data_IF_473776752348
#
_entry.id   IF_473776752348
#
_cell.length_a   1.000
_cell.length_b   1.000
_cell.length_c   1.000
_cell.angle_alpha   90.00
_cell.angle_beta   90.00
_cell.angle_gamma   90.00
#
_symmetry.space_group_name_H-M   'P 1'
#
loop_
_entity.id
_entity.type
_entity.pdbx_description
1 polymer ?
#
# COMPACT_ATOMS: atom_id res chain seq x y z
N UNK A 1 -39.85 6.68 38.46
CA UNK A 1 -38.67 6.11 37.16
C UNK A 1 -38.47 4.67 37.53
N UNK A 2 -38.63 4.13 36.58
CA UNK A 2 -38.60 2.21 36.30
C UNK A 2 -37.20 1.76 36.62
N UNK A 3 -36.78 1.32 37.44
CA UNK A 3 -35.00 0.61 37.87
C UNK A 3 -34.62 0.06 36.60
N UNK A 4 -35.57 -0.43 35.99
CA UNK A 4 -35.34 -1.09 34.91
C UNK A 4 -35.04 -0.58 33.63
N UNK A 5 -35.29 0.90 33.21
CA UNK A 5 -34.84 2.07 32.23
C UNK A 5 -33.33 2.35 32.49
N UNK A 6 -33.09 2.31 33.81
CA UNK A 6 -31.52 2.83 34.71
C UNK A 6 -30.51 1.57 34.55
N UNK A 7 -31.03 0.53 34.71
CA UNK A 7 -29.85 -0.85 34.28
C UNK A 7 -29.77 -1.00 32.83
N UNK A 8 -31.10 -0.55 31.79
CA UNK A 8 -30.81 -0.80 30.22
C UNK A 8 -29.78 0.42 29.92
N UNK A 9 -29.93 1.51 30.74
CA UNK A 9 -29.06 2.90 30.36
C UNK A 9 -27.79 2.79 30.54
N UNK A 10 -27.16 1.89 31.37
CA UNK A 10 -25.86 1.42 32.33
C UNK A 10 -25.12 0.53 31.35
N UNK A 11 -25.93 -0.40 30.88
CA UNK A 11 -25.62 -1.49 30.00
C UNK A 11 -24.97 -1.13 28.56
N UNK A 12 -25.86 0.11 28.18
CA UNK A 12 -25.86 0.41 27.00
C UNK A 12 -24.47 1.64 27.08
N UNK A 13 -24.24 2.16 27.96
CA UNK A 13 -23.31 2.82 28.20
C UNK A 13 -22.02 2.36 28.21
N UNK A 14 -22.12 1.43 29.02
CA UNK A 14 -20.96 0.05 29.14
C UNK A 14 -20.89 -0.44 27.50
N UNK A 15 -21.32 -0.63 26.79
CA UNK A 15 -21.57 -1.34 25.59
C UNK A 15 -20.21 -0.08 24.42
N UNK A 16 -21.10 1.00 24.53
CA UNK A 16 -20.48 1.93 23.86
C UNK A 16 -19.44 2.21 24.46
N UNK A 17 -19.28 2.20 25.67
CA UNK A 17 -17.28 2.56 26.32
C UNK A 17 -16.75 1.76 25.51
N UNK A 18 -17.25 0.74 26.07
CA UNK A 18 -16.40 -0.74 25.74
C UNK A 18 -15.87 -1.01 23.73
N UNK A 19 -17.08 -0.36 23.33
CA UNK A 19 -16.53 -0.43 21.56
C UNK A 19 -15.86 1.12 21.01
N UNK A 20 -15.88 2.20 21.78
CA UNK A 20 -14.93 3.15 22.03
C UNK A 20 -13.70 3.26 22.23
N UNK A 21 -13.55 2.46 23.29
CA UNK A 21 -12.11 1.83 23.62
C UNK A 21 -11.45 0.60 22.76
N UNK A 22 -12.38 -0.21 22.49
CA UNK A 22 -11.72 -1.48 21.71
C UNK A 22 -11.93 -0.86 20.20
N UNK A 23 -12.24 -0.04 19.75
CA UNK A 23 -12.43 0.12 17.86
C UNK A 23 -10.51 0.53 17.69
N UNK A 24 -10.54 1.66 18.42
CA UNK A 24 -8.93 2.55 17.88
C UNK A 24 -8.23 1.96 18.42
N UNK A 25 -8.37 0.90 19.22
CA UNK A 25 -7.17 -0.63 19.24
C UNK A 25 -7.21 -1.49 18.10
N UNK A 26 -8.52 -1.89 18.04
CA UNK A 26 -8.15 -3.08 16.75
C UNK A 26 -8.11 -2.34 15.23
N UNK A 27 -8.37 -0.92 14.92
CA UNK A 27 -8.50 -0.36 13.71
C UNK A 27 -6.90 -0.12 13.86
N UNK A 28 -6.24 0.42 15.10
CA UNK A 28 -4.82 1.01 15.20
C UNK A 28 -3.78 -0.51 14.85
N UNK A 29 -4.42 -1.87 15.46
CA UNK A 29 -3.74 -3.41 15.40
C UNK A 29 -4.02 -3.19 13.69
N UNK A 30 -4.57 -3.45 13.42
CA UNK A 30 -4.93 -4.06 12.05
C UNK A 30 -3.94 -3.13 11.17
N UNK A 31 -4.42 -1.40 11.31
CA UNK A 31 -3.57 -0.80 10.79
C UNK A 31 -1.94 -1.21 10.75
N UNK A 32 -1.90 -0.91 11.93
CA UNK A 32 -0.05 -1.40 11.94
C UNK A 32 0.49 -2.62 11.87
N UNK A 33 -0.07 -3.75 12.22
CA UNK A 33 0.16 -4.89 11.36
C UNK A 33 -0.03 -5.46 9.84
N UNK A 34 -1.31 -4.43 9.45
CA UNK A 34 -1.37 -4.54 7.75
C UNK A 34 -0.28 -3.62 6.98
N UNK A 35 0.55 -2.41 7.35
CA UNK A 35 1.38 -1.38 7.22
C UNK A 35 2.70 -1.49 7.53
N UNK A 36 3.31 -2.32 8.62
CA UNK A 36 4.51 -2.84 9.10
C UNK A 36 5.51 -3.55 8.03
N UNK A 37 4.99 -4.66 7.25
CA UNK A 37 5.66 -5.24 6.20
C UNK A 37 5.10 -5.10 4.64
N UNK A 38 4.21 -3.99 4.42
CA UNK A 38 3.70 -3.07 3.50
C UNK A 38 2.49 -4.58 2.70
N UNK A 39 1.23 -3.99 1.71
CA UNK A 39 0.53 -4.42 1.21
C UNK A 39 1.41 -4.73 -0.14
N UNK A 40 1.32 -6.09 -0.58
CA UNK A 40 1.90 -6.29 -2.00
C UNK A 40 0.58 -6.97 -2.91
N UNK A 41 0.27 -6.28 -4.32
CA UNK A 41 -0.87 -6.81 -5.12
C UNK A 41 -0.83 -6.70 -6.10
N UNK A 42 -0.71 -8.37 -6.96
CA UNK A 42 -0.32 -8.62 -7.59
C UNK A 42 0.80 -9.42 -7.92
N UNK A 43 1.52 -9.62 -6.66
CA UNK A 43 2.85 -10.56 -6.37
C UNK A 43 3.29 -11.31 -7.08
N UNK A 44 4.49 -11.35 -7.90
CA UNK A 44 5.38 -12.14 -9.03
C UNK A 44 4.57 -11.48 -10.44
N UNK A 45 3.59 -10.61 -11.01
CA UNK A 45 3.44 -10.12 -11.87
C UNK A 45 4.22 -9.16 -12.22
N UNK A 46 5.28 -8.96 -13.11
CA UNK A 46 6.25 -7.76 -13.26
C UNK A 46 4.99 -6.42 -13.98
N UNK A 47 3.91 -6.44 -14.68
CA UNK A 47 3.60 -5.98 -15.41
C UNK A 47 2.21 -5.14 -14.71
N UNK A 48 1.89 -5.65 -13.49
CA UNK A 48 0.96 -5.20 -13.13
C UNK A 48 0.76 -5.60 -11.55
N UNK A 49 2.48 -5.10 -10.97
CA UNK A 49 2.65 -5.43 -9.60
C UNK A 49 2.49 -4.14 -8.72
N UNK A 50 1.78 -3.72 -7.57
CA UNK A 50 1.50 -2.51 -7.11
C UNK A 50 2.01 -3.16 -5.43
N UNK A 51 2.86 -2.06 -4.82
CA UNK A 51 3.08 -2.17 -3.49
C UNK A 51 3.07 -0.84 -2.38
N UNK A 52 2.53 -1.06 -1.61
CA UNK A 52 2.27 0.21 -0.51
C UNK A 52 3.26 -0.48 0.61
N UNK A 53 3.99 0.47 0.89
CA UNK A 53 4.64 0.13 2.86
C UNK A 53 4.61 1.12 3.26
N UNK A 54 5.03 1.05 4.66
CA UNK A 54 5.62 2.40 5.36
C UNK A 54 6.75 2.48 5.42
N UNK A 55 7.42 3.79 5.32
CA UNK A 55 8.95 3.64 5.37
C UNK A 55 9.38 4.14 6.76
N UNK A 56 10.21 3.76 7.44
CA UNK A 56 10.52 3.78 8.58
C UNK A 56 12.02 4.25 8.76
N UNK A 57 12.19 4.94 9.35
CA UNK A 57 13.46 5.86 9.78
C UNK A 57 14.05 5.68 11.25
N UNK A 58 15.22 5.97 11.80
CA UNK A 58 16.26 5.51 13.12
C UNK A 58 14.64 6.36 14.03
N UNK A 59 13.47 6.76 14.13
CA UNK A 59 12.82 7.55 14.72
C UNK A 59 11.35 6.95 15.23
N UNK A 60 11.24 5.78 13.92
CA UNK A 60 9.89 4.89 13.57
C UNK A 60 9.66 5.42 12.62
N UNK A 61 8.02 5.02 12.15
CA UNK A 61 7.82 5.76 11.10
C UNK A 61 7.54 7.37 10.27
N UNK A 62 8.22 7.04 9.14
CA UNK A 62 8.65 8.47 8.81
C UNK A 62 8.00 8.76 6.99
N UNK A 63 7.14 7.58 6.99
CA UNK A 63 6.06 7.78 5.60
C UNK A 63 5.58 7.05 5.08
N UNK A 64 5.11 7.20 3.62
CA UNK A 64 4.97 6.10 3.12
C UNK A 64 5.12 6.02 1.71
N UNK A 65 5.25 4.45 1.11
CA UNK A 65 6.22 4.46 -0.17
C UNK A 65 4.97 3.67 -0.83
N UNK A 66 4.32 4.17 -2.24
CA UNK A 66 3.69 3.88 -2.91
C UNK A 66 4.08 3.64 -4.28
N UNK A 67 4.22 1.95 -4.68
CA UNK A 67 4.77 1.91 -5.90
C UNK A 67 3.64 1.01 -7.03
N UNK A 68 3.19 1.57 -8.55
CA UNK A 68 2.41 1.49 -8.91
C UNK A 68 3.22 1.18 -10.75
N UNK A 69 2.71 -0.46 -10.84
CA UNK A 69 3.06 -0.59 -12.42
C UNK A 69 1.89 -1.04 -13.16
N UNK A 70 1.60 -0.59 -14.12
CA UNK A 70 0.56 -0.78 -14.82
C UNK A 70 1.35 -1.11 -16.71
N UNK A 71 0.97 -1.89 -17.06
CA UNK A 71 1.45 -1.96 -18.80
C UNK A 71 1.25 -0.87 -19.48
N UNK A 72 2.21 -0.66 -20.72
CA UNK A 72 2.32 0.34 -21.61
C UNK A 72 3.02 -0.26 -23.10
N UNK A 73 2.57 0.59 -23.84
CA UNK A 73 3.18 0.41 -25.86
C UNK A 73 4.74 -0.31 -25.72
N UNK A 74 4.35 -1.53 -25.95
CA UNK A 74 5.84 -2.14 -26.43
C UNK A 74 6.27 -2.08 -27.57
N UNK A 75 7.69 -1.24 -28.48
CA UNK A 75 8.46 -0.77 -29.40
C UNK A 75 8.15 -2.46 -30.41
N UNK A 76 8.58 -3.26 -29.90
CA UNK A 76 8.70 -4.70 -30.27
C UNK A 76 7.58 -5.37 -30.07
N UNK A 77 6.93 -6.54 -31.34
CA UNK A 77 6.42 -7.74 -30.90
C UNK A 77 6.88 -8.42 -30.05
N UNK A 78 6.18 -9.60 -29.58
CA UNK A 78 6.40 -10.65 -28.47
C UNK A 78 7.37 -9.44 -27.22
N UNK A 79 7.18 -8.64 -26.86
CA UNK A 79 7.94 -8.15 -25.72
C UNK A 79 6.62 -7.03 -24.96
N UNK A 80 6.52 -6.91 -24.04
CA UNK A 80 5.49 -6.66 -22.94
C UNK A 80 6.26 -5.59 -21.86
N UNK A 81 5.92 -4.12 -22.13
CA UNK A 81 6.36 -3.25 -21.50
C UNK A 81 5.85 -2.76 -20.02
N UNK A 82 6.37 -2.49 -19.49
CA UNK A 82 5.44 -1.43 -18.13
C UNK A 82 6.17 -0.95 -17.42
N UNK A 83 5.52 0.84 -17.12
CA UNK A 83 5.68 1.61 -16.80
C UNK A 83 5.60 1.57 -14.94
N UNK A 84 6.41 1.66 -14.23
CA UNK A 84 6.28 1.79 -12.61
C UNK A 84 6.60 3.23 -12.34
N UNK A 85 5.55 3.53 -11.05
CA UNK A 85 5.97 4.67 -10.99
C UNK A 85 5.49 4.73 -9.58
N UNK A 86 6.62 5.18 -8.49
CA UNK A 86 7.34 5.12 -7.16
C UNK A 86 6.57 6.69 -6.69
N UNK A 87 5.52 6.74 -5.49
CA UNK A 87 5.13 8.22 -4.74
C UNK A 87 5.63 7.92 -3.52
N UNK A 88 6.62 8.72 -3.11
CA UNK A 88 6.87 8.71 -1.94
C UNK A 88 6.11 9.98 -0.90
N UNK A 89 5.05 9.87 0.17
CA UNK A 89 4.93 10.91 1.01
C UNK A 89 5.71 10.41 2.40
N UNK A 90 6.84 11.80 2.53
CA UNK A 90 7.46 12.16 4.23
C UNK A 90 6.93 12.40 4.97
N UNK A 91 6.51 12.63 5.96
CA UNK A 91 6.20 13.53 7.38
C UNK A 91 7.51 13.66 8.33
N UNK A 92 9.52 12.95 8.05
CA UNK A 92 10.07 13.06 8.61
C UNK A 92 10.73 14.50 9.15
N UNK A 93 10.27 15.67 8.34
CA UNK A 93 10.96 16.71 8.19
C UNK A 93 9.78 17.61 8.00
N UNK A 94 8.47 17.67 8.12
CA UNK A 94 7.02 18.19 7.44
C UNK A 94 6.11 17.36 6.01
N UNK A 95 5.39 17.89 5.80
CA UNK A 95 4.61 16.58 4.90
C UNK A 95 5.47 16.99 3.34
N UNK A 96 6.61 16.63 3.06
CA UNK A 96 6.87 16.63 1.86
C UNK A 96 5.88 15.72 0.72
N UNK A 97 5.61 15.75 -0.32
CA UNK A 97 5.38 14.76 -1.71
C UNK A 97 6.69 14.87 -2.39
N UNK A 98 7.67 13.84 -2.39
CA UNK A 98 9.14 13.83 -2.70
C UNK A 98 8.48 13.22 -4.10
N UNK A 99 9.45 13.56 -4.89
CA UNK A 99 9.65 13.28 -6.35
C UNK A 99 9.02 11.95 -6.24
N UNK A 100 8.26 11.82 -7.84
CA UNK A 100 7.76 10.14 -8.42
C UNK A 100 8.99 10.00 -9.30
N UNK A 101 9.21 8.88 -8.44
CA UNK A 101 10.61 8.10 -9.67
C UNK A 101 9.45 7.19 -10.68
N UNK A 102 10.01 7.32 -11.94
CA UNK A 102 9.24 7.04 -12.99
C UNK A 102 10.22 6.05 -13.17
N UNK A 103 10.00 4.52 -13.61
CA UNK A 103 10.92 3.70 -14.25
C UNK A 103 10.12 2.70 -15.44
N UNK A 104 10.61 2.25 -16.38
CA UNK A 104 9.77 1.30 -17.35
C UNK A 104 10.94 0.34 -17.93
N UNK A 105 10.25 -0.88 -17.93
CA UNK A 105 10.82 -2.15 -18.05
C UNK A 105 10.01 -2.92 -19.07
N UNK A 106 11.19 -3.66 -19.56
CA UNK A 106 10.58 -4.57 -20.70
C UNK A 106 10.91 -6.45 -20.52
N UNK A 107 9.46 -6.31 -20.66
CA UNK A 107 10.20 -8.02 -20.65
C UNK A 107 9.75 -9.40 -21.55
N UNK A 108 10.29 -10.34 -21.63
CA UNK A 108 10.11 -11.09 -23.05
C UNK A 108 9.63 -12.50 -21.97
N UNK A 109 8.74 -13.39 -23.08
CA UNK A 109 8.41 -14.10 -22.50
C UNK A 109 9.16 -15.67 -22.49
N UNK A 110 9.70 -16.15 -21.77
CA UNK A 110 10.62 -17.35 -21.89
C UNK A 110 10.17 -18.55 -21.45
N UNK A 111 9.99 -19.40 -21.69
CA UNK A 111 9.03 -20.35 -21.76
C UNK A 111 7.59 -19.84 -20.91
N UNK A 112 7.38 -20.18 -19.63
CA UNK A 112 6.44 -19.98 -18.56
C UNK A 112 6.26 -18.45 -17.94
N UNK A 113 7.69 -17.53 -18.24
CA UNK A 113 8.38 -16.71 -17.28
C UNK A 113 8.77 -15.78 -17.56
N UNK A 114 8.18 -14.47 -17.20
CA UNK A 114 8.60 -13.13 -17.71
C UNK A 114 10.51 -12.63 -17.47
N UNK A 115 10.70 -12.79 -18.13
CA UNK A 115 12.30 -12.06 -17.95
C UNK A 115 12.69 -11.00 -18.69
N UNK A 116 13.35 -9.73 -17.93
CA UNK A 116 13.84 -8.49 -18.51
C UNK A 116 14.45 -9.22 -19.82
N UNK A 117 14.26 -7.64 -20.86
CA UNK A 117 14.41 -7.79 -22.06
C UNK A 117 15.36 -6.42 -22.21
N UNK A 118 16.41 -6.31 -23.47
CA UNK A 118 17.37 -5.45 -23.65
C UNK A 118 16.61 -4.53 -24.06
N UNK A 119 15.46 -4.69 -24.28
CA UNK A 119 14.03 -3.39 -25.18
C UNK A 119 13.97 -2.26 -24.72
N UNK A 120 14.42 -1.27 -25.08
CA UNK A 120 14.32 -0.02 -23.85
C UNK A 120 11.98 0.14 -24.31
N UNK A 121 12.01 0.86 -23.22
CA UNK A 121 10.17 1.66 -23.70
C UNK A 121 10.23 2.64 -24.40
N UNK A 122 9.52 2.86 -24.95
CA UNK A 122 9.41 4.03 -25.76
C UNK A 122 9.20 5.61 -24.93
N UNK A 123 9.14 6.78 -24.98
CA UNK A 123 8.92 8.07 -24.56
C UNK A 123 7.64 7.88 -23.78
#
# INVERSE_FOLDING_TARGET
>A
MSKTRLWLERIGVGIIAFLSLSAPFVFGFVYYLGVTDGIDINVGDPLRESRIWMIHERRGPAGIGWLYTAPTDSPQPGVQCARSQLTVLSWSGGPLLDTSAKYCRCYEQVGNRLKESAVTCRE
#
